data_IF_408017055527
#
_entry.id   IF_408017055527
#
_cell.length_a   1.000
_cell.length_b   1.000
_cell.length_c   1.000
_cell.angle_alpha   90.00
_cell.angle_beta   90.00
_cell.angle_gamma   90.00
#
_symmetry.space_group_name_H-M   'P 1'
#
loop_
_entity.id
_entity.type
_entity.pdbx_description
1 polymer ?
#
# COMPACT_ATOMS: atom_id res chain seq x y z
N UNK A 1 8.03 -6.17 1.92
CA UNK A 1 6.51 -6.05 2.72
C UNK A 1 6.20 -7.66 2.31
N UNK A 2 4.65 -7.73 3.14
CA UNK A 2 4.13 -9.26 3.49
C UNK A 2 3.66 -9.72 2.15
N UNK A 3 3.22 -10.74 1.93
CA UNK A 3 2.66 -11.27 0.97
C UNK A 3 1.21 -11.23 0.96
N UNK A 4 0.86 -11.09 2.16
CA UNK A 4 -0.97 -10.27 2.45
C UNK A 4 -0.67 -8.63 2.04
N UNK A 5 0.36 -8.04 2.23
CA UNK A 5 -0.41 -6.34 2.10
C UNK A 5 0.07 -6.58 0.44
N UNK A 6 1.00 -7.22 -0.21
CA UNK A 6 1.13 -7.20 -1.80
C UNK A 6 -0.33 -7.71 -2.55
N UNK A 7 -0.76 -8.68 -1.75
CA UNK A 7 -2.32 -9.52 -2.31
C UNK A 7 -3.22 -7.92 -2.32
N UNK A 8 -3.34 -7.21 -1.01
CA UNK A 8 -4.63 -5.93 -1.40
C UNK A 8 -3.99 -5.17 -1.99
N UNK A 9 -2.51 -4.93 -2.27
CA UNK A 9 -2.36 -4.02 -3.62
C UNK A 9 -2.67 -4.81 -4.92
N UNK A 10 -3.34 -5.48 -5.38
CA UNK A 10 -3.64 -6.21 -6.68
C UNK A 10 -4.60 -5.47 -7.35
N UNK A 11 -5.27 -4.94 -6.96
CA UNK A 11 -6.40 -4.19 -7.37
C UNK A 11 -6.03 -2.78 -7.53
N UNK A 12 -5.13 -2.10 -7.17
CA UNK A 12 -4.53 -0.68 -7.53
C UNK A 12 -3.32 -1.24 -9.39
N UNK A 13 -3.10 -2.36 -8.81
CA UNK A 13 -1.70 -2.63 -10.06
C UNK A 13 -2.21 -2.82 -11.41
N UNK A 14 -3.47 -3.06 -11.66
CA UNK A 14 -4.33 -3.85 -13.07
C UNK A 14 -3.80 -2.83 -14.31
N UNK A 15 -3.11 -2.10 -13.68
CA UNK A 15 -2.66 -0.96 -15.15
C UNK A 15 -1.00 -1.81 -15.27
N UNK A 16 -0.33 -2.72 -14.34
CA UNK A 16 0.56 -3.31 -14.90
C UNK A 16 0.80 -4.77 -15.38
N UNK A 17 1.57 -5.18 -16.55
CA UNK A 17 1.92 -6.45 -16.67
C UNK A 17 1.90 -7.60 -15.94
N UNK A 18 1.42 -8.55 -16.09
CA UNK A 18 1.20 -9.88 -15.08
C UNK A 18 2.70 -10.20 -14.62
N UNK A 19 3.65 -9.75 -15.85
CA UNK A 19 5.18 -9.71 -15.83
C UNK A 19 6.42 -9.51 -14.37
N UNK A 20 5.46 -7.72 -14.66
CA UNK A 20 5.84 -6.74 -13.63
C UNK A 20 5.65 -6.67 -12.45
N UNK A 21 4.12 -7.36 -12.40
CA UNK A 21 3.51 -7.27 -10.71
C UNK A 21 4.55 -8.71 -10.35
N UNK A 22 4.88 -9.74 -11.11
CA UNK A 22 5.53 -11.06 -10.86
C UNK A 22 7.23 -10.69 -10.36
N UNK A 23 7.74 -9.96 -10.91
CA UNK A 23 8.81 -9.04 -10.58
C UNK A 23 8.94 -8.73 -9.36
N UNK A 24 8.05 -7.85 -9.22
CA UNK A 24 7.49 -6.76 -7.84
C UNK A 24 7.39 -7.92 -6.99
N UNK A 25 6.70 -9.01 -6.81
CA UNK A 25 6.61 -9.57 -5.51
C UNK A 25 7.38 -10.68 -5.57
N UNK A 26 8.56 -11.18 -6.31
CA UNK A 26 9.61 -11.50 -6.02
C UNK A 26 10.40 -10.81 -5.13
N UNK A 27 10.91 -9.18 -5.52
CA UNK A 27 11.87 -9.07 -4.61
C UNK A 27 11.38 -8.23 -3.50
N UNK A 28 10.12 -8.10 -3.56
CA UNK A 28 9.58 -6.96 -2.23
C UNK A 28 9.14 -8.29 -1.29
N UNK A 29 8.48 -9.44 -2.17
CA UNK A 29 7.76 -10.49 -1.10
C UNK A 29 9.09 -11.56 -0.84
N UNK A 30 9.31 -12.63 -1.85
CA UNK A 30 10.24 -13.14 -1.56
C UNK A 30 11.59 -12.87 -1.05
N UNK A 31 11.84 -11.81 -1.37
CA UNK A 31 13.37 -10.75 -0.76
C UNK A 31 14.43 -11.02 -1.72
N UNK A 32 14.30 -11.34 -3.09
CA UNK A 32 15.14 -12.06 -3.62
C UNK A 32 15.90 -10.35 -4.63
N UNK A 33 17.05 -10.60 -4.53
CA UNK A 33 17.98 -9.35 -5.17
C UNK A 33 17.43 -8.58 -6.76
N UNK A 34 17.50 -7.17 -6.47
CA UNK A 34 16.86 -6.60 -8.17
C UNK A 34 17.98 -7.18 -9.34
N UNK A 35 18.82 -7.67 -8.62
CA UNK A 35 19.88 -8.26 -9.80
C UNK A 35 19.49 -9.85 -10.27
N UNK A 36 19.47 -10.14 -9.43
CA UNK A 36 18.95 -11.53 -9.63
C UNK A 36 17.57 -11.76 -10.80
N UNK A 37 16.32 -11.01 -9.97
CA UNK A 37 15.50 -10.55 -10.66
C UNK A 37 15.58 -9.92 -11.71
N UNK A 38 16.33 -9.04 -12.28
CA UNK A 38 16.65 -8.83 -13.82
C UNK A 38 17.26 -9.77 -14.57
N UNK A 39 18.17 -10.37 -13.95
CA UNK A 39 18.92 -11.67 -14.20
C UNK A 39 17.79 -12.82 -14.77
N UNK A 40 16.85 -13.50 -13.87
CA UNK A 40 15.54 -14.51 -14.39
C UNK A 40 14.54 -13.79 -14.97
N UNK A 41 14.79 -12.52 -15.03
CA UNK A 41 13.17 -12.03 -15.95
C UNK A 41 13.95 -11.74 -17.16
N UNK A 42 15.26 -11.50 -17.55
CA UNK A 42 16.15 -10.71 -18.79
C UNK A 42 16.05 -9.56 -19.09
N UNK A 43 15.60 -8.57 -17.81
CA UNK A 43 15.74 -7.04 -17.97
C UNK A 43 16.65 -6.47 -17.26
N UNK A 44 16.60 -5.27 -17.79
CA UNK A 44 17.98 -4.42 -17.08
C UNK A 44 17.23 -4.18 -15.66
N UNK A 45 18.60 -3.97 -14.66
CA UNK A 45 18.40 -3.45 -13.56
C UNK A 45 17.74 -2.42 -13.47
N UNK A 46 17.98 -1.20 -14.28
CA UNK A 46 17.00 -0.63 -14.02
C UNK A 46 15.09 -0.05 -14.41
N UNK A 47 15.15 -1.58 -15.62
CA UNK A 47 13.50 -1.65 -15.50
C UNK A 47 12.58 -2.57 -14.37
N UNK A 48 13.58 -2.92 -13.66
CA UNK A 48 13.18 -4.13 -12.46
C UNK A 48 13.04 -2.70 -11.65
N UNK A 49 14.03 -1.86 -11.37
CA UNK A 49 14.09 -0.86 -9.86
C UNK A 49 12.13 0.25 -10.76
N UNK A 50 12.35 0.72 -12.05
CA UNK A 50 11.41 1.27 -12.12
C UNK A 50 9.87 0.22 -11.82
N UNK A 51 10.02 -0.69 -12.26
CA UNK A 51 8.66 -1.79 -11.27
C UNK A 51 8.31 -1.53 -10.07
N UNK A 52 9.62 -1.49 -9.36
CA UNK A 52 9.28 -1.34 -8.19
C UNK A 52 8.92 -0.74 -7.24
N UNK A 53 9.69 0.80 -7.95
CA UNK A 53 8.98 1.90 -7.25
C UNK A 53 7.60 2.50 -8.03
N UNK A 54 6.70 1.74 -8.99
CA UNK A 54 5.96 1.64 -9.30
C UNK A 54 5.08 0.99 -8.22
N UNK A 55 4.85 -0.10 -7.86
CA UNK A 55 4.76 -0.48 -6.74
C UNK A 55 4.35 -0.54 -5.48
N UNK A 56 5.50 -0.12 -5.09
CA UNK A 56 5.81 0.60 -3.71
C UNK A 56 4.70 2.48 -3.95
N UNK A 57 4.54 2.60 -5.24
CA UNK A 57 4.28 4.46 -4.92
C UNK A 57 2.62 4.15 -4.97
N UNK A 58 2.42 2.58 -5.60
CA UNK A 58 0.94 2.01 -5.81
C UNK A 58 0.45 1.69 -4.44
N UNK A 59 1.63 1.21 -3.14
CA UNK A 59 1.49 0.91 -1.83
C UNK A 59 1.08 2.24 -0.91
N UNK A 60 2.07 3.82 -1.42
CA UNK A 60 1.76 4.53 -0.36
C UNK A 60 0.53 5.15 -0.87
N UNK A 61 0.03 5.25 -2.03
CA UNK A 61 -1.34 5.62 -2.56
C UNK A 61 -2.54 5.49 -1.06
N UNK A 62 -3.27 6.67 -1.08
CA UNK A 62 -4.01 6.69 -0.33
C UNK A 62 -5.79 5.58 -0.88
N UNK A 63 -6.06 4.51 -0.01
CA UNK A 63 -6.92 3.71 -0.64
C UNK A 63 -8.19 4.27 -0.94
N UNK A 64 -8.71 3.80 -1.78
CA UNK A 64 -9.97 4.54 -2.89
C UNK A 64 -10.89 4.50 -1.99
N UNK A 65 -11.59 3.79 -0.83
CA UNK A 65 -12.40 3.66 -0.13
C UNK A 65 -12.37 4.84 1.49
N UNK A 66 -11.07 5.25 1.02
CA UNK A 66 -11.04 6.65 2.21
C UNK A 66 -11.81 7.56 1.45
N UNK A 67 -12.02 8.62 2.76
CA UNK A 67 -13.05 9.81 2.40
C UNK A 67 -12.40 11.29 2.82
N UNK A 68 -12.25 12.17 1.84
CA UNK A 68 -11.58 12.82 3.06
C UNK A 68 -12.81 14.07 3.41
N UNK A 69 -12.42 14.06 4.42
CA UNK A 69 -13.98 15.30 5.15
C UNK A 69 -13.05 16.70 5.58
N UNK A 70 -13.70 17.66 5.65
CA UNK A 70 -13.24 18.91 5.86
C UNK A 70 -14.05 19.51 6.93
N UNK A 71 -14.20 20.17 8.20
CA UNK A 71 -15.06 20.45 9.16
C UNK A 71 -14.20 21.41 10.05
N UNK A 72 -14.84 22.39 10.42
CA UNK A 72 -14.22 23.26 11.54
C UNK A 72 -14.48 22.31 13.24
N UNK A 73 -13.53 22.28 13.76
CA UNK A 73 -13.51 21.61 14.97
C UNK A 73 -13.11 22.42 16.48
N UNK A 74 -13.50 22.63 17.62
CA UNK A 74 -12.70 23.09 18.90
C UNK A 74 -11.51 22.60 18.93
N UNK A 75 -10.31 23.23 19.12
CA UNK A 75 -9.36 22.01 19.23
C UNK A 75 -8.64 21.17 19.71
N UNK A 76 -9.39 21.05 20.50
CA UNK A 76 -9.55 19.29 21.73
C UNK A 76 -9.52 18.16 20.57
N UNK A 77 -10.98 18.68 19.94
CA UNK A 77 -12.13 17.31 18.99
C UNK A 77 -10.70 17.70 17.90
N UNK A 78 -9.88 18.58 17.51
CA UNK A 78 -8.83 18.93 16.21
C UNK A 78 -7.94 18.06 16.36
N UNK A 79 -7.48 17.63 17.76
CA UNK A 79 -6.25 17.03 18.00
C UNK A 79 -6.46 15.62 17.91
N UNK A 80 -8.05 14.85 18.45
CA UNK A 80 -8.33 13.70 18.49
C UNK A 80 -8.45 13.29 17.09
N UNK A 81 -8.97 13.56 16.14
CA UNK A 81 -8.80 13.67 14.68
C UNK A 81 -7.95 13.65 14.19
N UNK A 82 -7.37 14.49 14.60
CA UNK A 82 -5.60 14.27 13.68
C UNK A 82 -4.95 12.55 14.26
N UNK A 83 -5.08 12.42 15.65
CA UNK A 83 -4.58 11.49 16.16
C UNK A 83 -4.87 9.89 15.57
N UNK A 84 -6.54 10.25 15.56
CA UNK A 84 -7.37 9.07 14.46
C UNK A 84 -7.00 9.23 13.70
N UNK A 85 -6.26 10.09 12.56
CA UNK A 85 -5.89 10.23 10.87
C UNK A 85 -4.31 9.16 11.18
N UNK A 86 -3.24 9.80 12.03
CA UNK A 86 -2.17 9.38 11.94
C UNK A 86 -2.19 8.10 12.14
N UNK A 87 -2.62 7.29 13.28
CA UNK A 87 -3.30 5.94 13.45
C UNK A 87 -3.22 5.05 12.30
N UNK A 88 -4.35 5.55 12.01
CA UNK A 88 -4.91 5.12 10.26
C UNK A 88 -4.12 5.23 9.09
N UNK A 89 -3.20 5.82 9.06
CA UNK A 89 -1.71 6.20 8.19
C UNK A 89 -0.80 5.25 8.83
N UNK A 90 -0.86 5.20 9.85
CA UNK A 90 0.85 4.08 10.49
C UNK A 90 0.01 2.68 10.41
N UNK A 91 -1.41 2.38 10.38
CA UNK A 91 -2.30 1.22 10.06
C UNK A 91 -1.63 0.75 8.79
N UNK A 92 -1.64 1.64 7.75
CA UNK A 92 -0.98 1.54 6.39
C UNK A 92 0.39 1.41 6.06
N UNK A 93 1.15 1.66 6.40
CA UNK A 93 2.44 1.30 6.78
C UNK A 93 3.18 0.18 7.63
N UNK A 94 2.15 0.02 8.50
CA UNK A 94 2.78 -1.85 9.29
C UNK A 94 2.20 -3.00 9.01
N UNK A 95 0.98 -2.73 7.91
CA UNK A 95 0.81 -4.08 7.20
C UNK A 95 -0.54 -4.05 6.84
N UNK A 96 -1.34 -4.26 5.69
CA UNK A 96 -2.57 -4.16 5.16
C UNK A 96 -3.70 -5.76 6.06
N UNK A 97 -4.82 -5.03 6.15
CA UNK A 97 -5.61 -5.20 7.43
C UNK A 97 -5.33 -4.57 8.83
N UNK A 98 -6.44 -3.76 9.45
CA UNK A 98 -7.72 -4.09 10.08
C UNK A 98 -8.88 -3.47 9.49
N UNK A 99 -9.62 -3.40 8.32
CA UNK A 99 -11.00 -2.68 8.78
C UNK A 99 -12.30 -3.72 9.19
N UNK A 100 -12.38 -4.42 10.28
CA UNK A 100 -13.21 -5.08 10.66
C UNK A 100 -13.66 -4.74 12.45
N UNK A 101 -13.91 -3.67 12.73
CA UNK A 101 -14.71 -3.95 13.73
C UNK A 101 -15.61 -2.63 14.65
N UNK A 102 -16.68 -3.24 13.67
CA UNK A 102 -17.94 -2.56 14.21
C UNK A 102 -18.01 -1.31 15.08
N UNK A 103 -18.71 -0.42 14.28
CA UNK A 103 -19.47 1.04 15.21
C UNK A 103 -20.89 0.59 15.06
N UNK A 104 -21.53 0.81 16.14
CA UNK A 104 -22.89 0.68 16.36
C UNK A 104 -24.11 1.73 15.19
N UNK A 105 -24.48 1.84 14.35
CA UNK A 105 -25.52 2.52 14.33
C UNK A 105 -26.63 2.58 15.41
N UNK A 106 -27.18 3.58 16.01
CA UNK A 106 -27.77 4.45 16.81
C UNK A 106 -28.84 4.96 15.60
N UNK A 107 -29.72 3.62 16.21
CA UNK A 107 -31.53 4.20 15.91
C UNK A 107 -31.73 5.49 16.31
#
# INVERSE_FOLDING_TARGET
MTAKDFKSLMPRLKRMTVGNVEIARRVLVDGISQVDAATESGLSKQRVGAVIKAVEAAARAIPPDWEQVEVWLPPELAAQVRQMAEEARAQLTTGGGILSSSWPSTR
#
